data_IF_010271651450
#
_entry.id   IF_010271651450
#
_cell.length_a   1.000
_cell.length_b   1.000
_cell.length_c   1.000
_cell.angle_alpha   90.00
_cell.angle_beta   90.00
_cell.angle_gamma   90.00
#
_symmetry.space_group_name_H-M   'P 1'
#
loop_
_entity.id
_entity.type
_entity.pdbx_description
1 polymer ?
#
# COMPACT_ATOMS: atom_id res chain seq x y z
N UNK A 1 -6.17 19.58 -71.52
CA UNK A 1 -5.46 18.24 -70.28
C UNK A 1 -4.83 18.86 -69.33
N UNK A 2 -4.13 20.17 -69.11
CA UNK A 2 -3.23 20.49 -68.06
C UNK A 2 -4.00 20.83 -66.87
N UNK A 3 -5.50 21.39 -66.52
CA UNK A 3 -6.37 21.75 -65.64
C UNK A 3 -6.66 20.36 -65.17
N UNK A 4 -6.80 19.28 -65.50
CA UNK A 4 -7.59 17.73 -64.94
C UNK A 4 -6.48 17.24 -64.03
N UNK A 5 -5.40 17.65 -64.77
CA UNK A 5 -4.00 16.68 -64.18
C UNK A 5 -3.84 17.48 -62.51
N UNK A 6 -3.95 18.90 -62.54
CA UNK A 6 -3.29 19.85 -61.37
C UNK A 6 -4.93 18.91 -60.37
N UNK A 7 -6.02 18.65 -61.01
CA UNK A 7 -7.09 18.73 -59.93
C UNK A 7 -7.03 17.15 -59.19
N UNK A 8 -6.61 16.46 -60.04
CA UNK A 8 -6.16 14.66 -59.25
C UNK A 8 -4.64 14.83 -58.92
N UNK A 9 -3.72 15.61 -58.69
CA UNK A 9 -2.45 16.01 -57.82
C UNK A 9 -3.44 16.37 -56.30
N UNK A 10 -4.00 17.45 -56.53
CA UNK A 10 -4.59 18.39 -55.49
C UNK A 10 -5.21 17.48 -54.72
N UNK A 11 -6.24 16.32 -55.19
CA UNK A 11 -7.12 15.70 -54.55
C UNK A 11 -6.34 14.41 -53.78
N UNK A 12 -5.30 13.85 -53.87
CA UNK A 12 -4.49 12.73 -54.05
C UNK A 12 -3.45 13.18 -52.65
N UNK A 13 -3.52 14.46 -53.13
CA UNK A 13 -2.64 15.73 -51.35
C UNK A 13 -3.31 15.69 -50.32
N UNK A 14 -5.05 16.01 -50.95
CA UNK A 14 -5.80 16.51 -49.68
C UNK A 14 -6.01 14.71 -48.96
N UNK A 15 -5.93 13.58 -49.88
CA UNK A 15 -5.79 12.48 -49.60
C UNK A 15 -5.29 11.92 -48.34
N UNK A 16 -3.92 12.21 -49.13
CA UNK A 16 -2.53 12.06 -48.12
C UNK A 16 -2.97 12.87 -46.54
N UNK A 17 -3.58 14.06 -46.67
CA UNK A 17 -3.41 14.93 -45.46
C UNK A 17 -4.79 14.47 -44.37
N UNK A 18 -5.12 13.45 -44.97
CA UNK A 18 -6.63 13.07 -44.19
C UNK A 18 -6.22 11.96 -43.33
N UNK A 19 -5.10 11.52 -43.86
CA UNK A 19 -4.58 9.80 -43.72
C UNK A 19 -4.25 9.92 -42.92
N UNK A 20 -3.33 11.14 -42.13
CA UNK A 20 -2.72 11.36 -40.84
C UNK A 20 -3.00 11.60 -39.87
N UNK A 21 -4.32 11.43 -39.72
CA UNK A 21 -4.94 11.27 -38.67
C UNK A 21 -5.27 9.81 -37.73
N UNK A 22 -4.06 9.60 -37.67
CA UNK A 22 -3.81 8.29 -36.63
C UNK A 22 -4.49 8.82 -35.46
N UNK A 23 -5.51 8.48 -35.14
CA UNK A 23 -6.00 8.14 -33.08
C UNK A 23 -5.05 7.18 -33.07
N UNK A 24 -4.15 7.73 -31.71
CA UNK A 24 -3.47 7.19 -30.64
C UNK A 24 -4.14 6.13 -30.17
N UNK A 25 -4.21 5.02 -31.03
CA UNK A 25 -4.80 3.62 -30.17
C UNK A 25 -4.28 3.51 -28.64
N UNK A 26 -4.96 3.19 -27.58
CA UNK A 26 -4.65 3.17 -25.94
C UNK A 26 -4.81 1.74 -25.98
N UNK A 27 -3.53 0.83 -25.80
CA UNK A 27 -3.50 -0.81 -25.40
C UNK A 27 -3.13 -0.64 -24.55
N UNK A 28 -4.22 -2.23 -23.94
CA UNK A 28 -4.21 -2.40 -22.47
C UNK A 28 -2.33 -3.21 -22.18
N UNK A 29 -1.92 -2.80 -21.62
CA UNK A 29 -0.45 -3.14 -20.57
C UNK A 29 -1.06 -3.90 -19.39
N UNK A 30 0.07 -4.79 -19.00
CA UNK A 30 0.35 -5.52 -17.48
C UNK A 30 1.46 -5.75 -17.13
N UNK A 31 1.42 -5.38 -15.87
CA UNK A 31 2.99 -5.29 -15.10
C UNK A 31 2.63 -5.83 -13.55
N UNK A 32 3.78 -6.32 -13.56
CA UNK A 32 3.03 -7.37 -11.89
C UNK A 32 4.61 -7.17 -11.28
N UNK A 33 4.40 -7.13 -9.80
CA UNK A 33 5.51 -7.25 -8.85
C UNK A 33 5.28 -7.89 -7.39
N UNK A 34 5.77 -8.73 -6.71
CA UNK A 34 5.83 -9.39 -5.68
C UNK A 34 6.63 -8.93 -4.22
N UNK A 35 7.53 -7.32 -4.60
CA UNK A 35 8.85 -7.44 -3.32
C UNK A 35 7.81 -6.35 -2.60
N UNK A 36 6.81 -6.34 -2.44
CA UNK A 36 5.72 -5.75 -1.19
C UNK A 36 4.73 -6.25 -0.88
N UNK A 37 4.55 -5.87 0.59
CA UNK A 37 2.86 -6.40 1.43
C UNK A 37 3.35 -7.96 1.23
N UNK A 38 3.82 -9.04 0.96
CA UNK A 38 3.65 -10.16 0.65
C UNK A 38 2.73 -10.77 0.11
N UNK A 39 2.78 -9.92 -0.87
CA UNK A 39 1.10 -9.76 -1.99
C UNK A 39 1.76 -10.30 -3.65
N UNK A 40 1.24 -10.55 -4.55
CA UNK A 40 1.54 -10.44 -5.96
C UNK A 40 0.39 -9.30 -6.20
N UNK A 41 0.91 -7.96 -6.76
CA UNK A 41 0.21 -7.20 -7.22
C UNK A 41 0.27 -7.14 -8.25
N UNK A 42 -0.81 -6.59 -9.52
CA UNK A 42 -0.85 -6.61 -10.86
C UNK A 42 -1.33 -5.35 -10.97
N UNK A 43 -0.60 -4.56 -12.20
CA UNK A 43 -1.21 -3.11 -12.31
C UNK A 43 -1.51 -3.35 -14.01
N UNK A 44 -2.60 -2.56 -14.60
CA UNK A 44 -3.08 -2.53 -16.13
C UNK A 44 -3.49 -1.25 -15.74
N UNK A 45 -2.80 -0.64 -17.30
CA UNK A 45 -3.36 0.22 -17.69
C UNK A 45 -3.50 0.51 -19.10
N UNK A 46 -4.39 1.23 -19.81
CA UNK A 46 -4.02 1.58 -21.15
C UNK A 46 -3.32 2.85 -21.52
N UNK A 47 -2.60 2.66 -22.30
CA UNK A 47 -1.48 3.86 -22.48
C UNK A 47 -1.05 3.70 -24.14
N UNK A 48 -0.76 5.10 -24.45
CA UNK A 48 -0.28 4.67 -25.86
C UNK A 48 0.97 4.42 -26.50
N UNK A 49 1.62 4.21 -25.57
CA UNK A 49 3.09 3.64 -25.62
C UNK A 49 3.50 2.87 -24.59
N UNK A 50 4.48 2.00 -24.66
CA UNK A 50 5.20 0.87 -23.64
C UNK A 50 5.89 2.25 -22.55
N UNK A 51 6.70 3.16 -22.95
CA UNK A 51 7.26 4.27 -22.53
C UNK A 51 6.24 4.50 -21.26
N UNK A 52 5.53 5.51 -21.81
CA UNK A 52 4.57 5.73 -20.67
C UNK A 52 3.39 4.92 -19.91
N UNK A 53 3.13 3.24 -20.44
CA UNK A 53 3.41 2.44 -19.22
C UNK A 53 4.25 2.54 -18.11
N UNK A 54 5.57 2.35 -18.51
CA UNK A 54 7.09 1.85 -18.12
C UNK A 54 6.82 2.83 -16.89
N UNK A 55 6.28 3.97 -17.38
CA UNK A 55 6.98 5.46 -16.45
C UNK A 55 5.51 5.75 -14.97
N UNK A 56 4.33 4.93 -15.68
CA UNK A 56 3.29 4.59 -14.32
C UNK A 56 3.39 3.66 -13.69
N UNK A 57 3.70 1.88 -14.33
CA UNK A 57 4.32 1.14 -13.75
C UNK A 57 5.26 1.28 -12.51
N UNK A 58 6.40 2.01 -12.83
CA UNK A 58 7.34 2.22 -11.53
C UNK A 58 6.77 3.85 -10.74
N UNK A 59 6.37 4.15 -10.90
CA UNK A 59 5.43 5.44 -10.05
C UNK A 59 4.50 4.17 -9.21
N UNK A 60 3.79 3.64 -9.54
CA UNK A 60 2.74 2.60 -8.98
C UNK A 60 3.99 1.84 -7.66
N UNK A 61 4.71 1.25 -8.64
CA UNK A 61 6.01 0.10 -7.94
C UNK A 61 6.50 1.16 -6.37
N UNK A 62 6.93 2.37 -6.69
CA UNK A 62 7.73 3.09 -6.30
C UNK A 62 6.93 3.66 -4.55
N UNK A 63 5.72 3.73 -5.20
CA UNK A 63 4.31 4.04 -3.98
C UNK A 63 4.57 3.23 -3.28
N UNK A 64 4.06 1.82 -3.62
CA UNK A 64 3.71 0.82 -2.93
C UNK A 64 4.74 -0.09 -1.92
N UNK A 65 6.17 0.12 -2.66
CA UNK A 65 7.64 0.00 -1.96
C UNK A 65 7.79 1.37 -1.01
N UNK A 66 7.03 2.52 -0.83
CA UNK A 66 7.74 3.74 -0.20
C UNK A 66 6.09 3.23 1.49
N UNK A 67 5.12 3.37 1.25
CA UNK A 67 4.01 2.48 1.80
C UNK A 67 4.10 1.05 2.88
N UNK A 68 4.73 0.16 1.81
CA UNK A 68 5.24 -0.66 2.74
C UNK A 68 6.06 -0.87 3.78
N UNK A 69 7.09 0.36 3.51
CA UNK A 69 7.66 0.73 4.43
C UNK A 69 7.49 1.17 5.77
N UNK A 70 6.54 2.16 5.29
CA UNK A 70 5.40 2.97 6.44
C UNK A 70 4.99 2.15 7.44
N UNK A 71 3.97 1.30 6.58
CA UNK A 71 3.25 0.36 7.43
C UNK A 71 3.81 -1.02 8.16
N UNK A 72 5.27 -1.24 7.90
CA UNK A 72 5.66 -2.88 7.89
C UNK A 72 6.08 -2.69 9.68
N UNK A 73 5.66 -3.67 9.81
CA UNK A 73 5.00 -3.81 11.38
C UNK A 73 6.18 -4.53 12.14
N UNK A 74 7.22 -4.81 11.44
CA UNK A 74 8.78 -6.25 11.26
C UNK A 74 9.77 -5.92 11.33
N UNK A 75 10.16 -5.19 10.25
CA UNK A 75 11.43 -4.59 9.85
C UNK A 75 11.46 -3.03 10.01
N UNK A 76 12.85 -2.64 10.41
CA UNK A 76 13.76 -1.21 10.76
C UNK A 76 13.95 -0.91 9.36
N UNK A 77 13.98 0.24 8.91
CA UNK A 77 14.55 0.72 7.61
C UNK A 77 14.88 2.29 8.10
N UNK A 78 16.27 2.47 7.14
CA UNK A 78 16.60 3.74 7.87
C UNK A 78 16.01 5.08 7.23
N UNK A 79 15.66 6.21 8.30
CA UNK A 79 15.09 7.18 8.11
C UNK A 79 13.68 7.27 8.13
N UNK A 80 13.11 6.07 8.63
CA UNK A 80 12.04 5.79 7.99
C UNK A 80 11.23 5.67 9.61
N UNK A 81 10.16 5.53 10.34
CA UNK A 81 9.24 5.67 11.20
C UNK A 81 8.38 5.01 11.30
N UNK A 82 8.17 3.69 11.37
CA UNK A 82 7.06 3.09 10.40
C UNK A 82 6.08 2.65 12.05
N UNK A 83 5.08 1.33 11.23
CA UNK A 83 4.65 1.02 12.51
C UNK A 83 5.25 0.33 13.41
N UNK A 84 5.85 -0.55 13.57
CA UNK A 84 7.51 -1.20 14.42
C UNK A 84 8.11 -0.35 14.77
N UNK A 85 8.19 0.97 14.66
CA UNK A 85 8.74 2.07 15.76
C UNK A 85 7.75 2.47 16.43
N UNK A 86 6.59 2.80 15.88
CA UNK A 86 5.47 2.81 16.99
C UNK A 86 5.40 1.70 18.18
N UNK A 87 5.00 0.84 17.28
CA UNK A 87 5.12 -0.44 18.44
C UNK A 87 6.28 -0.69 19.47
N UNK A 88 7.30 -0.38 19.21
CA UNK A 88 8.82 -0.32 19.90
C UNK A 88 8.64 0.69 21.08
N UNK A 89 8.12 1.48 20.93
CA UNK A 89 8.08 2.79 21.59
C UNK A 89 7.01 3.13 22.75
N UNK A 90 6.00 1.63 22.52
CA UNK A 90 4.66 1.83 23.01
C UNK A 90 5.02 1.98 24.43
N UNK A 91 4.09 3.03 25.47
CA UNK A 91 4.96 3.20 26.90
C UNK A 91 5.84 4.11 27.20
N UNK A 92 6.66 4.36 25.71
CA UNK A 92 7.67 5.25 26.37
C UNK A 92 7.66 6.24 26.00
N UNK A 93 7.50 6.50 24.49
CA UNK A 93 7.40 7.99 24.05
C UNK A 93 6.58 8.20 22.84
N UNK A 94 6.28 9.51 22.44
CA UNK A 94 5.80 9.47 21.07
C UNK A 94 6.66 9.58 19.97
N UNK A 95 5.97 8.87 18.85
CA UNK A 95 7.01 8.91 17.88
C UNK A 95 6.40 9.52 16.43
N UNK A 96 7.41 10.48 16.13
CA UNK A 96 6.88 11.26 14.95
C UNK A 96 7.06 10.42 13.76
N UNK A 97 6.06 10.64 12.97
CA UNK A 97 5.14 9.82 11.86
C UNK A 97 4.90 10.82 10.37
N UNK A 98 5.02 9.80 9.46
CA UNK A 98 4.51 10.40 8.06
C UNK A 98 2.72 10.77 8.24
N UNK A 99 2.07 11.58 7.64
CA UNK A 99 0.85 11.98 7.45
C UNK A 99 -0.02 10.32 7.07
N UNK A 100 0.11 9.77 6.10
CA UNK A 100 -0.02 8.33 5.88
C UNK A 100 -0.42 7.41 7.18
N UNK A 101 0.63 7.22 8.15
CA UNK A 101 0.06 6.64 9.20
C UNK A 101 -0.79 7.15 10.14
N UNK A 102 -0.31 8.64 10.18
CA UNK A 102 -1.94 9.42 11.07
C UNK A 102 -3.21 9.13 10.63
N UNK A 103 -3.04 9.53 9.22
CA UNK A 103 -4.80 8.95 8.36
C UNK A 103 -5.14 7.83 7.99
N UNK A 104 -4.27 6.58 8.11
CA UNK A 104 -4.51 5.42 8.44
C UNK A 104 -4.99 4.92 10.11
N UNK A 105 -4.55 5.50 10.84
CA UNK A 105 -4.93 5.39 12.31
C UNK A 105 -6.20 6.09 12.61
N UNK A 106 -6.46 7.17 11.90
CA UNK A 106 -7.30 8.04 12.41
C UNK A 106 -8.62 7.16 11.21
N UNK A 107 -8.31 6.93 10.26
CA UNK A 107 -9.68 5.83 9.14
C UNK A 107 -9.77 4.56 10.24
N UNK A 108 -9.06 3.90 10.98
CA UNK A 108 -9.18 2.95 11.30
C UNK A 108 -9.95 2.79 12.73
N UNK A 109 -9.75 3.84 13.43
CA UNK A 109 -10.78 4.45 14.88
C UNK A 109 -11.73 4.46 14.37
N UNK A 110 -11.84 5.53 13.36
CA UNK A 110 -13.55 5.44 12.72
C UNK A 110 -14.21 4.83 11.98
N UNK A 111 -13.47 4.18 11.36
CA UNK A 111 -14.27 2.54 10.84
C UNK A 111 -14.76 1.86 12.22
N UNK A 112 -13.80 1.94 13.42
CA UNK A 112 -14.30 1.05 14.08
C UNK A 112 -15.15 1.28 15.28
N UNK A 113 -15.35 2.31 15.58
CA UNK A 113 -16.83 3.21 15.74
C UNK A 113 -17.69 3.15 14.65
N UNK A 114 -17.81 3.48 13.73
CA UNK A 114 -18.76 3.94 12.91
C UNK A 114 -19.43 2.61 12.45
N UNK A 115 -18.50 1.56 11.81
CA UNK A 115 -19.04 0.30 11.02
C UNK A 115 -19.53 -1.46 11.78
N UNK A 116 -17.84 -1.47 12.80
CA UNK A 116 -18.00 -2.57 12.95
C UNK A 116 -17.04 -2.68 14.39
N UNK A 117 -17.66 -2.65 15.73
CA UNK A 117 -16.93 -3.09 16.92
C UNK A 117 -15.89 -4.43 16.77
N UNK A 118 -15.85 -5.06 15.41
CA UNK A 118 -15.07 -6.38 15.42
C UNK A 118 -13.85 -5.90 14.78
N UNK A 119 -13.35 -5.01 14.05
CA UNK A 119 -12.04 -3.98 13.94
C UNK A 119 -12.03 -3.47 15.02
N UNK A 120 -10.30 -3.66 14.98
CA UNK A 120 -9.08 -3.34 16.07
C UNK A 120 -7.89 -3.37 15.46
N UNK A 121 -7.54 -2.07 15.19
CA UNK A 121 -5.79 -2.09 14.64
C UNK A 121 -4.79 -2.24 15.72
N UNK A 122 -5.38 -1.79 17.45
CA UNK A 122 -4.99 -1.84 18.90
C UNK A 122 -4.79 -3.57 18.95
N UNK A 123 -5.20 -4.74 18.01
CA UNK A 123 -4.95 -6.09 18.47
C UNK A 123 -3.28 -6.52 18.13
N UNK A 124 -2.81 -5.74 18.10
CA UNK A 124 -0.90 -6.16 17.72
C UNK A 124 -0.77 -7.29 18.79
N UNK A 125 -0.66 -7.02 20.17
CA UNK A 125 -0.48 -7.88 20.94
C UNK A 125 -0.46 -9.41 20.89
N UNK A 126 -2.19 -9.19 20.56
CA UNK A 126 -2.22 -10.51 20.77
C UNK A 126 -1.88 -11.43 19.36
N UNK A 127 -2.06 -11.00 18.31
CA UNK A 127 -1.60 -10.77 16.75
C UNK A 127 -0.28 -11.63 16.94
N UNK A 128 0.59 -10.93 17.76
CA UNK A 128 1.75 -10.97 17.94
C UNK A 128 2.30 -12.71 18.23
N UNK A 129 1.48 -12.95 19.85
CA UNK A 129 1.17 -14.34 20.62
C UNK A 129 1.11 -15.37 19.26
N UNK A 130 -0.18 -15.18 18.59
CA UNK A 130 -0.22 -15.79 17.37
C UNK A 130 0.80 -16.10 16.58
N UNK A 131 1.41 -15.13 16.10
CA UNK A 131 2.35 -14.95 14.88
C UNK A 131 3.88 -15.71 15.44
N UNK A 132 3.96 -15.70 16.92
CA UNK A 132 5.32 -16.49 17.45
C UNK A 132 4.95 -17.63 17.09
N UNK A 133 3.62 -18.50 18.20
CA UNK A 133 3.30 -19.69 18.06
C UNK A 133 3.44 -20.59 16.53
N UNK A 134 3.05 -19.75 15.88
CA UNK A 134 2.63 -20.14 14.49
C UNK A 134 3.99 -20.33 13.82
N UNK A 135 4.85 -19.41 13.72
CA UNK A 135 6.45 -19.52 13.53
C UNK A 135 7.52 -20.63 13.84
N UNK A 136 7.06 -20.55 15.06
CA UNK A 136 7.60 -21.57 15.80
C UNK A 136 7.27 -23.40 15.76
N UNK A 137 5.97 -23.01 15.52
CA UNK A 137 5.15 -24.59 14.85
C UNK A 137 5.37 -24.77 13.91
N UNK A 138 5.76 -23.71 12.94
CA UNK A 138 6.03 -24.19 11.25
C UNK A 138 7.68 -24.76 11.16
N UNK A 139 8.58 -24.31 12.07
CA UNK A 139 9.79 -24.59 12.36
C UNK A 139 9.93 -26.04 13.24
N UNK A 140 9.28 -26.69 13.94
CA UNK A 140 8.91 -27.54 14.91
C UNK A 140 7.52 -28.06 14.78
N UNK A 141 7.12 -29.04 13.53
CA UNK A 141 5.53 -28.93 13.38
C UNK A 141 5.65 -30.28 15.01
N UNK A 142 6.27 -30.71 15.32
CA UNK A 142 5.64 -31.96 16.35
C UNK A 142 5.61 -31.12 18.05
N UNK A 143 6.14 -30.04 17.89
CA UNK A 143 6.26 -29.25 19.19
C UNK A 143 5.05 -27.83 19.20
N UNK A 144 4.01 -28.31 17.75
CA UNK A 144 3.26 -26.76 17.67
C UNK A 144 2.36 -26.95 18.84
N UNK A 145 2.26 -25.80 19.51
CA UNK A 145 1.22 -25.64 20.73
C UNK A 145 0.25 -23.78 20.21
N UNK A 146 -0.73 -23.92 20.90
CA UNK A 146 -1.06 -22.97 20.76
C UNK A 146 -1.05 -21.84 21.75
N UNK A 147 -1.26 -20.28 21.44
CA UNK A 147 -1.07 -19.77 22.82
C UNK A 147 -1.94 -19.78 24.12
N UNK A 148 -1.70 -19.81 25.37
CA UNK A 148 -2.30 -19.91 26.38
C UNK A 148 -3.24 -19.23 26.39
N UNK A 149 -4.58 -19.42 27.28
CA UNK A 149 -5.43 -18.58 27.28
C UNK A 149 -4.84 -17.90 28.23
N UNK A 150 -4.06 -17.78 29.72
CA UNK A 150 -3.24 -16.63 30.14
C UNK A 150 -2.97 -15.34 29.69
N UNK A 151 -1.84 -16.08 28.65
CA UNK A 151 -0.92 -15.28 28.13
C UNK A 151 -1.96 -14.19 26.67
N UNK A 152 -3.27 -15.04 26.45
CA UNK A 152 -4.32 -14.08 25.62
C UNK A 152 -4.94 -13.12 26.25
N UNK A 153 -5.74 -13.58 27.22
CA UNK A 153 -5.98 -12.37 28.32
C UNK A 153 -4.95 -11.37 28.86
N UNK A 154 -4.24 -11.27 29.29
CA UNK A 154 -2.94 -10.71 29.34
C UNK A 154 -2.64 -9.38 28.04
N UNK A 155 -2.55 -9.92 27.13
CA UNK A 155 -2.38 -9.61 25.62
C UNK A 155 -3.46 -8.57 25.24
N UNK A 156 -4.84 -8.91 26.35
CA UNK A 156 -5.39 -8.39 25.84
C UNK A 156 -6.14 -7.26 26.25
N UNK A 157 -5.84 -6.82 27.73
CA UNK A 157 -5.12 -6.05 28.40
C UNK A 157 -4.90 -4.39 27.19
N UNK A 158 -4.08 -4.78 26.54
CA UNK A 158 -3.29 -3.67 25.50
C UNK A 158 -4.00 -3.51 24.62
N UNK A 159 -5.52 -3.59 24.29
CA UNK A 159 -6.05 -3.38 22.80
C UNK A 159 -6.89 -2.67 22.91
N UNK A 160 -6.76 -1.69 23.72
CA UNK A 160 -7.90 -0.47 24.30
C UNK A 160 -7.25 0.41 22.92
N UNK A 161 -8.74 1.02 22.09
CA UNK A 161 -8.34 1.59 20.82
C UNK A 161 -8.06 2.70 21.26
N UNK A 162 -8.79 3.13 22.34
CA UNK A 162 -9.02 4.97 23.08
C UNK A 162 -7.07 5.18 23.38
N UNK A 163 -6.63 4.03 23.50
CA UNK A 163 -5.00 3.97 24.18
C UNK A 163 -3.86 4.24 22.84
N UNK A 164 -4.85 4.64 21.81
CA UNK A 164 -3.28 4.81 20.64
C UNK A 164 -4.04 6.27 20.28
N UNK A 165 -3.16 7.46 20.82
CA UNK A 165 -3.24 8.44 20.84
C UNK A 165 -2.53 9.54 19.76
N UNK A 166 -3.39 10.14 18.83
CA UNK A 166 -2.76 10.84 17.81
C UNK A 166 -2.90 12.22 18.03
N UNK A 167 -1.33 13.06 18.10
CA UNK A 167 -1.27 14.55 18.25
C UNK A 167 -0.85 14.76 16.49
N UNK A 168 -1.63 15.30 15.92
CA UNK A 168 -2.25 15.82 14.27
C UNK A 168 -0.72 17.22 14.17
N UNK A 169 -0.82 17.80 15.46
CA UNK A 169 0.00 19.56 15.23
C UNK A 169 1.13 19.09 15.20
N UNK A 170 1.69 18.07 15.93
CA UNK A 170 2.80 17.26 16.22
C UNK A 170 3.42 16.02 15.26
N UNK A 171 2.91 15.82 14.71
CA UNK A 171 2.77 14.14 13.65
C UNK A 171 2.97 12.76 14.32
N UNK A 172 2.62 13.19 15.97
CA UNK A 172 2.97 11.75 16.53
C UNK A 172 2.02 11.00 17.12
N UNK A 173 2.28 9.72 16.87
CA UNK A 173 1.99 8.36 17.44
C UNK A 173 2.17 7.88 18.53
N UNK A 174 1.29 8.04 19.80
CA UNK A 174 1.92 7.37 20.96
C UNK A 174 0.64 6.29 21.33
N UNK A 175 1.13 4.85 22.06
CA UNK A 175 0.43 3.90 22.53
C UNK A 175 1.01 3.56 24.00
N UNK A 176 -0.34 4.29 24.78
CA UNK A 176 -0.62 3.83 26.21
C UNK A 176 -0.68 2.75 27.43
#
# INVERSE_FOLDING_TARGET
MKKKSLFYIVLAAVMILVSSCGQEEYTKRDGEFYDTFDTHIIFSAYTKSEDEFKNYFKIVKDDFTRLHKLYDLYNDYEGVNNIKTINDQAGIAPVEVDQEIIDLIKFSKEEAEKYSNKTNIAMGPVLKLWHETRTEGIKEPEKAVLPSMEALEEAKKHTDLSKVIIDEDKKTVYLE
#
